data_IF_084102617427
#
_entry.id   IF_084102617427
#
_cell.length_a   1.000
_cell.length_b   1.000
_cell.length_c   1.000
_cell.angle_alpha   90.00
_cell.angle_beta   90.00
_cell.angle_gamma   90.00
#
_symmetry.space_group_name_H-M   'P 1'
#
loop_
_entity.id
_entity.type
_entity.pdbx_description
1 polymer ?
#
# COMPACT_ATOMS: atom_id res chain seq x y z
N UNK A 1 9.01 -28.78 3.53
CA UNK A 1 9.17 -28.01 4.56
C UNK A 1 8.40 -28.60 5.81
N UNK A 2 8.85 -30.11 5.70
CA UNK A 2 7.34 -30.95 6.30
C UNK A 2 8.34 -31.96 7.31
N UNK A 3 9.70 -31.49 7.44
CA UNK A 3 10.93 -32.08 8.10
C UNK A 3 11.80 -31.22 7.90
N UNK A 4 11.90 -30.65 9.91
CA UNK A 4 13.05 -29.87 10.21
C UNK A 4 14.56 -30.48 9.91
N UNK A 5 14.91 -31.58 10.11
CA UNK A 5 16.12 -32.09 9.56
C UNK A 5 16.65 -32.02 8.18
N UNK A 6 15.29 -32.58 7.56
CA UNK A 6 15.42 -32.37 6.02
C UNK A 6 16.19 -30.87 5.74
N UNK A 7 15.45 -29.99 6.28
CA UNK A 7 15.81 -28.50 6.23
C UNK A 7 16.95 -28.47 6.51
N UNK A 8 17.61 -28.48 7.62
CA UNK A 8 18.71 -28.68 8.12
C UNK A 8 19.91 -28.86 7.16
N UNK A 9 19.41 -30.22 7.07
CA UNK A 9 20.41 -30.95 6.18
C UNK A 9 21.04 -30.38 4.86
N UNK A 10 19.65 -29.84 4.20
CA UNK A 10 19.62 -29.06 3.01
C UNK A 10 20.39 -27.59 3.25
N UNK A 11 20.26 -27.19 4.07
CA UNK A 11 21.10 -25.51 4.27
C UNK A 11 22.34 -26.29 4.81
N UNK A 12 22.58 -27.03 5.53
CA UNK A 12 24.54 -27.58 5.48
C UNK A 12 25.02 -28.12 4.50
N UNK A 13 24.42 -29.13 3.37
CA UNK A 13 24.58 -29.28 2.73
C UNK A 13 25.16 -28.20 1.42
N UNK A 14 24.90 -27.14 1.38
CA UNK A 14 25.02 -26.69 0.46
C UNK A 14 26.90 -25.88 0.42
N UNK A 15 27.17 -26.09 1.76
CA UNK A 15 28.09 -25.82 1.83
C UNK A 15 29.44 -26.24 1.00
N UNK A 16 30.53 -25.81 0.25
CA UNK A 16 31.77 -26.81 0.33
C UNK A 16 32.64 -27.21 1.44
N UNK A 17 32.61 -28.78 1.12
CA UNK A 17 33.58 -29.29 1.73
C UNK A 17 35.44 -29.49 1.71
N UNK A 18 35.76 -28.65 0.10
CA UNK A 18 36.34 -28.79 -0.79
C UNK A 18 37.29 -27.51 -0.11
N UNK A 19 38.38 -27.55 1.14
CA UNK A 19 38.65 -26.45 1.78
C UNK A 19 40.12 -25.96 0.51
N UNK A 20 40.53 -26.99 -0.31
CA UNK A 20 41.39 -26.81 -1.62
C UNK A 20 40.70 -25.94 -2.65
N UNK A 21 39.33 -26.32 -2.70
CA UNK A 21 38.75 -25.03 -4.21
C UNK A 21 38.37 -23.70 -3.74
N UNK A 22 38.00 -23.87 -1.89
CA UNK A 22 37.31 -22.40 -1.25
C UNK A 22 37.43 -22.63 -0.07
N UNK A 23 39.12 -21.89 -0.11
CA UNK A 23 39.88 -21.71 1.26
C UNK A 23 38.91 -20.76 2.11
N UNK A 24 38.35 -19.59 1.61
CA UNK A 24 37.49 -18.95 2.39
C UNK A 24 36.49 -18.95 3.37
N UNK A 25 36.11 -18.25 4.20
CA UNK A 25 34.67 -18.20 5.12
C UNK A 25 33.44 -18.35 4.14
N UNK A 26 32.59 -19.41 4.55
CA UNK A 26 31.35 -19.49 3.19
C UNK A 26 30.08 -18.97 4.08
N UNK A 27 28.91 -18.11 3.72
CA UNK A 27 27.60 -18.18 3.80
C UNK A 27 26.78 -18.86 2.79
N UNK A 28 25.74 -19.72 3.29
CA UNK A 28 25.12 -19.53 2.50
C UNK A 28 23.76 -19.39 3.40
N UNK A 29 22.75 -18.48 2.37
CA UNK A 29 21.40 -17.87 3.06
C UNK A 29 20.29 -18.26 1.62
N UNK A 30 19.46 -18.14 2.49
CA UNK A 30 17.94 -18.53 1.87
C UNK A 30 17.01 -16.98 2.45
N UNK A 31 16.48 -16.52 1.58
CA UNK A 31 15.50 -15.28 1.67
C UNK A 31 13.56 -16.03 1.00
N UNK A 32 13.23 -15.82 1.74
CA UNK A 32 11.73 -16.35 1.30
C UNK A 32 10.39 -15.28 2.38
N UNK A 33 9.56 -15.15 1.60
CA UNK A 33 8.18 -14.39 2.16
C UNK A 33 8.35 -14.92 3.96
N UNK A 34 7.93 -14.30 5.02
CA UNK A 34 7.53 -14.99 6.03
C UNK A 34 6.38 -15.88 5.97
N UNK A 35 5.30 -15.59 5.73
CA UNK A 35 4.07 -16.01 5.48
C UNK A 35 4.15 -17.51 5.02
N UNK A 36 5.26 -18.18 4.32
CA UNK A 36 5.84 -19.81 4.26
C UNK A 36 6.12 -20.47 5.06
N UNK A 37 6.42 -19.50 6.41
CA UNK A 37 6.44 -20.42 7.83
C UNK A 37 5.28 -20.24 8.41
N UNK A 38 4.03 -21.27 8.48
CA UNK A 38 3.19 -21.41 9.53
C UNK A 38 1.71 -20.95 8.30
N UNK A 39 1.63 -20.16 7.66
CA UNK A 39 0.57 -19.34 6.37
C UNK A 39 0.45 -20.33 5.46
N UNK A 40 1.39 -20.44 4.33
CA UNK A 40 1.01 -20.88 3.08
C UNK A 40 1.81 -22.97 3.37
N UNK A 41 2.80 -23.20 4.00
CA UNK A 41 2.92 -24.31 4.95
C UNK A 41 2.57 -24.47 6.24
N UNK A 42 1.68 -25.44 6.43
CA UNK A 42 1.15 -25.32 8.02
C UNK A 42 2.06 -26.08 8.92
N UNK A 43 2.34 -25.54 9.77
CA UNK A 43 3.63 -26.13 10.88
C UNK A 43 5.39 -25.94 10.15
N UNK A 44 5.26 -25.05 8.88
CA UNK A 44 6.23 -24.79 8.38
C UNK A 44 7.25 -23.80 9.47
N UNK A 45 6.74 -23.30 10.26
CA UNK A 45 7.41 -22.54 11.34
C UNK A 45 8.11 -23.26 12.73
N UNK A 46 7.16 -24.67 13.13
CA UNK A 46 8.01 -25.37 13.88
C UNK A 46 9.28 -26.09 13.26
N UNK A 47 8.96 -26.46 11.88
CA UNK A 47 10.07 -27.17 11.07
C UNK A 47 11.24 -26.37 10.73
N UNK A 48 11.44 -24.86 10.59
CA UNK A 48 11.82 -23.82 10.84
C UNK A 48 13.04 -24.14 12.03
N UNK A 49 11.74 -23.60 13.09
CA UNK A 49 12.45 -23.38 14.39
C UNK A 49 13.48 -25.13 14.88
N UNK A 50 13.16 -26.11 13.96
CA UNK A 50 13.53 -27.70 14.71
C UNK A 50 15.10 -27.24 13.78
N UNK A 51 14.82 -27.01 12.45
CA UNK A 51 16.13 -27.13 11.68
C UNK A 51 17.36 -25.96 12.00
N UNK A 52 16.85 -25.04 13.20
CA UNK A 52 17.57 -24.11 13.65
C UNK A 52 18.53 -23.87 14.99
N UNK A 53 17.64 -25.32 15.60
CA UNK A 53 18.10 -25.71 16.90
C UNK A 53 19.21 -27.22 16.71
N UNK A 54 18.51 -27.70 15.72
CA UNK A 54 19.66 -28.79 14.86
C UNK A 54 20.77 -28.47 14.63
N UNK A 55 20.79 -27.21 13.92
CA UNK A 55 22.01 -26.43 13.25
C UNK A 55 23.00 -26.53 14.45
N UNK A 56 22.58 -25.19 15.02
CA UNK A 56 23.26 -24.82 16.18
C UNK A 56 23.56 -25.91 17.74
N UNK A 57 23.11 -26.74 17.94
CA UNK A 57 23.06 -28.14 18.85
C UNK A 57 23.90 -28.99 18.58
N UNK A 58 24.15 -29.06 17.16
CA UNK A 58 24.95 -29.91 16.57
C UNK A 58 26.37 -29.36 16.00
N UNK A 59 26.57 -28.16 16.42
CA UNK A 59 27.54 -27.04 15.44
C UNK A 59 27.87 -27.59 14.10
N UNK A 60 26.82 -27.83 13.80
CA UNK A 60 27.17 -28.09 12.26
C UNK A 60 27.48 -26.86 11.21
N UNK A 61 27.00 -25.92 11.83
CA UNK A 61 27.30 -24.37 10.87
C UNK A 61 26.98 -23.18 12.46
N UNK A 62 27.53 -21.93 12.00
CA UNK A 62 27.02 -20.77 12.88
C UNK A 62 25.77 -20.30 12.27
N UNK A 63 24.72 -19.68 13.23
CA UNK A 63 23.82 -18.94 12.67
C UNK A 63 24.26 -17.39 12.64
N UNK A 64 23.87 -16.74 11.62
CA UNK A 64 24.62 -15.58 11.44
C UNK A 64 23.78 -14.42 11.06
N UNK A 65 23.28 -13.16 10.76
CA UNK A 65 22.68 -12.28 9.97
C UNK A 65 23.71 -11.67 9.00
N UNK A 66 23.52 -10.79 8.38
CA UNK A 66 24.63 -10.12 7.05
C UNK A 66 25.38 -9.30 7.74
N UNK A 67 24.80 -8.87 8.38
CA UNK A 67 25.74 -7.28 9.95
C UNK A 67 26.79 -7.79 10.37
N UNK A 68 26.51 -8.89 10.88
CA UNK A 68 27.64 -10.18 11.56
C UNK A 68 28.81 -10.77 10.85
N UNK A 69 28.26 -11.25 10.22
CA UNK A 69 29.14 -11.67 9.17
C UNK A 69 29.97 -10.57 8.30
N UNK A 70 29.62 -9.91 7.49
CA UNK A 70 30.16 -8.09 6.87
C UNK A 70 31.49 -8.04 7.99
N UNK A 71 30.79 -7.51 9.15
CA UNK A 71 31.73 -7.31 10.31
C UNK A 71 33.14 -8.34 10.74
N UNK A 72 32.49 -9.72 10.20
CA UNK A 72 34.12 -10.97 10.61
C UNK A 72 34.90 -11.00 9.26
N UNK A 73 33.90 -10.45 8.34
CA UNK A 73 34.50 -11.32 7.00
C UNK A 73 34.38 -10.10 6.35
N UNK A 74 35.32 -9.37 5.90
CA UNK A 74 35.16 -8.07 4.98
C UNK A 74 35.26 -8.89 3.48
N UNK A 75 34.40 -7.63 2.80
CA UNK A 75 34.62 -8.29 1.31
C UNK A 75 35.49 -8.20 0.30
N UNK A 76 36.15 -9.19 -0.18
CA UNK A 76 37.23 -9.18 -1.16
C UNK A 76 36.76 -9.33 -2.56
N UNK A 77 35.88 -9.33 -3.08
CA UNK A 77 35.61 -9.50 -4.37
C UNK A 77 34.22 -8.24 -4.74
N UNK A 78 34.64 -7.85 -5.70
CA UNK A 78 33.42 -7.24 -6.66
C UNK A 78 32.65 -8.33 -7.37
N UNK A 79 30.93 -7.81 -7.53
CA UNK A 79 29.92 -8.21 -8.37
C UNK A 79 29.48 -7.30 -9.30
N UNK A 80 29.22 -7.54 -10.44
CA UNK A 80 28.33 -6.40 -11.19
C UNK A 80 26.86 -6.99 -11.20
N UNK A 81 25.53 -6.51 -10.57
CA UNK A 81 24.43 -7.01 -10.47
C UNK A 81 24.23 -6.60 -11.97
N UNK A 82 23.09 -7.74 -12.32
CA UNK A 82 21.82 -7.58 -13.43
C UNK A 82 20.75 -6.49 -13.44
N UNK A 83 21.33 -4.85 -13.95
CA UNK A 83 19.64 -4.48 -13.65
C UNK A 83 18.97 -4.91 -14.12
N UNK A 84 17.48 -4.50 -13.33
CA UNK A 84 16.42 -5.24 -13.60
C UNK A 84 16.31 -6.20 -13.61
N UNK A 85 16.91 -7.23 -12.71
CA UNK A 85 16.41 -8.40 -12.55
C UNK A 85 15.43 -8.81 -11.48
N UNK A 86 15.17 -9.83 -10.87
CA UNK A 86 14.10 -10.21 -9.99
C UNK A 86 14.32 -11.53 -9.60
N UNK A 87 14.05 -11.59 -8.15
CA UNK A 87 13.65 -13.29 -8.01
C UNK A 87 12.68 -14.38 -8.26
N UNK A 88 11.82 -13.69 -8.87
CA UNK A 88 10.53 -14.04 -8.79
C UNK A 88 10.07 -14.12 -10.66
N UNK A 89 10.71 -13.43 -10.94
CA UNK A 89 10.61 -13.37 -12.72
C UNK A 89 11.80 -13.70 -13.47
N UNK A 90 11.77 -14.65 -14.56
CA UNK A 90 12.75 -15.11 -15.28
C UNK A 90 13.08 -13.86 -16.59
N UNK A 91 12.22 -12.81 -16.44
CA UNK A 91 12.08 -11.89 -17.38
C UNK A 91 12.83 -10.64 -16.62
N UNK A 92 13.06 -10.45 -15.68
CA UNK A 92 13.69 -9.31 -15.01
C UNK A 92 12.83 -8.99 -13.97
N UNK A 93 12.60 -7.40 -14.12
CA UNK A 93 11.12 -6.73 -13.80
C UNK A 93 10.17 -6.41 -14.72
N UNK A 94 9.64 -7.34 -15.98
CA UNK A 94 8.94 -7.33 -16.76
C UNK A 94 7.63 -7.82 -16.05
N UNK A 95 7.45 -8.70 -15.46
CA UNK A 95 6.08 -9.27 -14.26
C UNK A 95 5.33 -8.00 -13.82
N UNK A 96 6.11 -6.64 -13.79
CA UNK A 96 5.30 -5.40 -12.88
C UNK A 96 5.11 -3.99 -14.38
N UNK A 97 5.39 -4.66 -15.52
CA UNK A 97 5.66 -3.83 -16.23
C UNK A 97 4.38 -4.48 -17.79
N UNK A 98 5.10 -5.70 -18.05
CA UNK A 98 4.37 -6.40 -19.11
C UNK A 98 3.92 -7.94 -19.62
N UNK A 99 3.63 -7.90 -20.68
CA UNK A 99 3.23 -9.34 -20.28
C UNK A 99 3.85 -10.79 -20.76
N UNK A 100 5.07 -10.93 -19.92
CA UNK A 100 5.58 -11.54 -19.78
C UNK A 100 5.41 -13.06 -19.80
N UNK A 101 4.23 -13.17 -19.91
CA UNK A 101 3.62 -14.61 -19.43
C UNK A 101 3.69 -15.22 -17.71
N UNK A 102 4.70 -14.43 -17.13
CA UNK A 102 4.54 -14.80 -15.61
C UNK A 102 3.40 -14.66 -14.79
N UNK A 103 2.60 -15.42 -14.25
CA UNK A 103 1.04 -15.68 -14.03
C UNK A 103 1.20 -16.22 -12.54
N UNK A 104 0.37 -16.27 -11.59
CA UNK A 104 0.51 -17.23 -10.11
C UNK A 104 0.30 -18.83 -10.72
N UNK A 105 -0.68 -18.81 -12.39
CA UNK A 105 -0.61 -20.59 -12.59
C UNK A 105 -2.10 -20.57 -12.37
N UNK A 106 -2.75 -19.85 -11.69
CA UNK A 106 -4.45 -20.49 -11.06
C UNK A 106 -5.24 -20.40 -12.44
N UNK A 107 -5.21 -19.70 -13.58
CA UNK A 107 -5.98 -19.77 -14.78
C UNK A 107 -4.91 -19.95 -15.80
N UNK A 108 -4.96 -21.31 -16.88
CA UNK A 108 -4.45 -21.26 -17.62
C UNK A 108 -5.47 -20.34 -18.78
N UNK A 109 -4.46 -20.16 -19.36
CA UNK A 109 -4.64 -19.61 -21.11
C UNK A 109 -5.25 -17.98 -20.57
N UNK A 110 -5.12 -17.78 -19.79
CA UNK A 110 -5.25 -15.86 -19.17
C UNK A 110 -4.09 -15.43 -19.70
N UNK A 111 -3.93 -14.53 -19.81
CA UNK A 111 -2.86 -13.55 -19.77
C UNK A 111 -2.41 -12.13 -19.22
N UNK A 112 -1.28 -11.23 -19.47
CA UNK A 112 -0.74 -10.29 -18.92
C UNK A 112 -0.98 -8.99 -19.75
N UNK A 113 -1.48 -9.22 -20.86
CA UNK A 113 -1.56 -7.64 -21.30
C UNK A 113 -2.29 -6.64 -20.63
N UNK A 114 -2.86 -6.37 -19.94
CA UNK A 114 -3.24 -5.43 -19.18
C UNK A 114 -2.05 -4.93 -18.29
N UNK A 115 -1.23 -5.75 -17.88
CA UNK A 115 -0.24 -4.97 -17.19
C UNK A 115 0.70 -3.32 -18.14
N UNK A 116 0.85 -3.39 -19.31
CA UNK A 116 1.59 -2.51 -20.11
C UNK A 116 0.49 -1.11 -19.91
N UNK A 117 -0.71 -1.35 -20.38
CA UNK A 117 -1.81 -0.34 -20.12
C UNK A 117 -2.39 0.10 -18.67
N UNK A 118 -2.21 -0.69 -17.93
CA UNK A 118 -2.67 -0.48 -16.59
C UNK A 118 -1.35 0.64 -16.26
N UNK A 119 0.06 0.46 -16.17
CA UNK A 119 0.70 1.38 -15.96
C UNK A 119 1.29 2.30 -16.26
N UNK A 120 0.76 2.22 -17.88
CA UNK A 120 0.85 3.41 -18.99
C UNK A 120 -0.29 4.96 -18.18
N UNK A 121 -1.24 4.21 -17.62
CA UNK A 121 -2.35 4.85 -16.78
C UNK A 121 -2.02 5.70 -15.49
N UNK A 122 -1.22 4.80 -14.76
CA UNK A 122 -0.85 5.23 -13.86
C UNK A 122 1.14 6.26 -14.08
N UNK A 123 1.50 6.03 -14.65
CA UNK A 123 2.62 6.77 -15.29
C UNK A 123 1.54 8.40 -15.35
N UNK A 124 0.80 8.38 -17.04
CA UNK A 124 -0.33 9.70 -16.68
C UNK A 124 -0.30 10.39 -15.91
N UNK A 125 -1.28 9.48 -15.07
CA UNK A 125 -1.97 10.12 -13.65
C UNK A 125 -0.24 10.50 -13.03
N UNK A 126 0.26 10.32 -12.68
CA UNK A 126 1.29 10.57 -11.70
C UNK A 126 2.01 11.59 -12.39
N UNK A 127 2.07 12.01 -14.33
CA UNK A 127 2.94 13.34 -14.67
C UNK A 127 1.90 14.15 -14.87
N UNK A 128 0.42 14.21 -14.77
CA UNK A 128 -0.53 14.94 -14.62
C UNK A 128 -0.83 15.71 -13.39
N UNK A 129 -0.49 14.63 -11.87
CA UNK A 129 -0.86 15.27 -10.46
C UNK A 129 0.83 15.67 -10.00
N UNK A 130 1.76 15.48 -10.35
CA UNK A 130 3.01 15.80 -9.57
C UNK A 130 3.66 17.22 -9.85
N UNK A 131 2.69 17.75 -10.97
CA UNK A 131 3.15 19.16 -11.48
C UNK A 131 2.25 19.97 -10.63
N UNK A 132 0.96 19.33 -9.78
CA UNK A 132 0.02 20.09 -9.43
C UNK A 132 0.29 19.91 -7.91
N UNK A 133 1.56 19.04 -7.51
CA UNK A 133 1.59 18.64 -5.84
C UNK A 133 2.53 19.98 -6.21
N UNK A 134 3.48 19.69 -7.10
CA UNK A 134 4.98 20.94 -7.04
C UNK A 134 4.27 22.54 -6.74
N UNK A 135 3.39 22.72 -7.42
CA UNK A 135 3.07 23.72 -7.71
C UNK A 135 2.43 24.65 -6.12
N UNK A 136 1.24 24.02 -5.87
CA UNK A 136 0.73 24.23 -4.85
C UNK A 136 1.38 24.01 -4.04
N UNK A 137 2.03 22.76 -3.34
CA UNK A 137 2.59 22.56 -2.41
C UNK A 137 3.91 23.73 -1.73
N UNK A 138 4.77 24.77 -2.99
CA UNK A 138 5.56 25.36 -3.19
C UNK A 138 5.24 26.62 -2.15
N UNK A 139 3.59 26.96 -2.60
CA UNK A 139 3.06 28.22 -1.72
C UNK A 139 2.92 28.10 -0.40
N UNK A 140 3.09 26.83 0.14
CA UNK A 140 2.54 26.90 1.40
C UNK A 140 4.03 25.77 1.95
N UNK A 141 4.97 25.25 2.16
CA UNK A 141 5.73 24.18 2.21
C UNK A 141 7.63 24.78 1.77
N UNK A 142 8.02 24.63 2.56
CA UNK A 142 9.60 25.09 2.09
C UNK A 142 10.37 24.24 1.02
N UNK A 143 10.45 22.84 1.42
CA UNK A 143 10.48 22.13 -0.23
C UNK A 143 9.32 21.08 0.05
N UNK A 144 8.69 21.24 -0.93
CA UNK A 144 7.84 20.06 -0.99
C UNK A 144 8.40 18.56 -1.12
N UNK A 145 9.58 18.38 -1.65
CA UNK A 145 9.81 17.18 -1.86
C UNK A 145 10.32 16.71 -0.67
N UNK A 146 11.07 17.77 0.44
CA UNK A 146 11.34 17.05 1.53
C UNK A 146 10.57 16.45 2.21
N UNK A 147 9.52 17.53 2.48
CA UNK A 147 7.72 17.55 2.89
C UNK A 147 7.06 16.41 2.70
N UNK A 148 7.45 15.57 1.26
CA UNK A 148 6.58 14.19 1.41
C UNK A 148 7.11 13.39 1.80
N UNK A 149 8.59 13.57 1.61
CA UNK A 149 9.44 12.43 2.12
C UNK A 149 8.98 12.41 4.07
N UNK A 150 9.23 13.45 4.48
CA UNK A 150 8.80 13.53 6.27
C UNK A 150 7.74 13.18 6.68
N UNK A 151 6.50 13.34 5.44
CA UNK A 151 4.65 12.98 5.64
C UNK A 151 4.87 11.67 6.10
N UNK A 152 5.86 10.55 6.12
CA UNK A 152 5.40 9.23 6.44
C UNK A 152 5.45 9.57 8.22
N UNK A 153 6.06 10.17 9.09
CA UNK A 153 5.58 10.08 9.92
C UNK A 153 4.54 10.51 10.51
N UNK A 154 4.04 11.62 9.63
CA UNK A 154 2.39 11.84 9.12
C UNK A 154 1.60 10.75 9.57
N UNK A 155 1.82 10.00 8.42
CA UNK A 155 0.68 8.97 8.07
C UNK A 155 0.75 7.89 9.17
N UNK A 156 1.98 7.63 10.01
CA UNK A 156 2.06 6.43 11.00
C UNK A 156 1.49 7.05 11.88
N UNK A 157 1.65 8.09 11.98
CA UNK A 157 0.84 8.90 13.49
C UNK A 157 0.43 10.18 13.08
N UNK A 158 -1.28 9.97 13.39
CA UNK A 158 -1.94 10.88 12.56
C UNK A 158 -2.46 12.39 14.05
N UNK A 159 -1.53 11.95 15.16
CA UNK A 159 -1.71 12.75 16.10
C UNK A 159 -1.91 14.39 15.95
N UNK A 160 -2.58 15.16 16.76
CA UNK A 160 -2.11 16.39 16.33
C UNK A 160 -0.89 17.09 17.11
N UNK A 161 -0.39 16.29 17.60
CA UNK A 161 0.91 16.54 17.90
C UNK A 161 2.24 16.32 17.02
N UNK A 162 1.54 15.56 16.27
CA UNK A 162 2.79 14.75 15.68
C UNK A 162 2.43 15.97 13.83
N UNK A 163 1.08 16.56 13.84
CA UNK A 163 0.89 17.36 12.83
C UNK A 163 1.42 18.73 13.00
N UNK A 164 1.34 19.04 14.09
CA UNK A 164 1.83 20.63 14.20
C UNK A 164 3.86 20.61 14.05
N UNK A 165 3.99 19.72 14.69
CA UNK A 165 5.34 19.48 14.40
C UNK A 165 5.62 19.30 13.26
N UNK A 166 5.38 18.52 12.44
CA UNK A 166 5.22 18.26 10.55
C UNK A 166 5.16 20.11 10.19
N UNK A 167 3.84 21.01 10.58
CA UNK A 167 3.87 22.23 10.08
C UNK A 167 4.69 23.38 10.26
N UNK A 168 5.04 23.29 12.09
CA UNK A 168 6.10 23.73 12.46
C UNK A 168 7.42 23.76 11.18
N UNK A 169 8.07 22.32 11.16
CA UNK A 169 9.28 22.51 10.49
C UNK A 169 9.00 22.69 8.74
N UNK A 170 8.05 22.13 8.43
CA UNK A 170 7.87 22.05 6.56
C UNK A 170 7.16 23.31 6.28
N UNK A 171 6.50 24.05 6.73
CA UNK A 171 5.66 25.17 6.35
C UNK A 171 6.05 26.45 6.37
N UNK A 172 6.11 27.15 5.18
CA UNK A 172 7.01 28.54 4.94
C UNK A 172 6.59 29.80 5.65
N UNK A 173 5.38 29.60 6.20
CA UNK A 173 4.85 30.46 7.26
C UNK A 173 3.90 29.77 8.01
N UNK A 174 3.19 30.46 8.73
CA UNK A 174 1.67 30.37 9.70
C UNK A 174 0.78 29.63 8.29
N UNK A 175 -0.25 28.95 8.65
CA UNK A 175 -1.32 28.60 7.63
C UNK A 175 -2.45 28.26 8.54
N UNK A 176 -3.70 28.83 7.78
CA UNK A 176 -5.07 29.10 8.03
C UNK A 176 -5.64 27.61 8.12
N UNK A 177 -6.71 27.44 8.48
CA UNK A 177 -7.15 25.88 8.76
C UNK A 177 -7.58 25.49 7.12
N UNK A 178 -8.27 26.31 6.23
CA UNK A 178 -8.11 25.85 4.89
C UNK A 178 -6.40 26.18 4.18
N UNK A 179 -5.78 26.23 4.51
CA UNK A 179 -4.42 25.88 3.94
C UNK A 179 -3.42 24.95 4.74
N UNK A 180 -4.00 24.45 6.21
CA UNK A 180 -3.62 23.52 6.35
C UNK A 180 -4.52 21.99 6.17
N UNK A 181 -5.74 21.90 5.50
CA UNK A 181 -6.50 21.08 4.81
C UNK A 181 -5.90 20.88 3.49
N UNK A 182 -5.47 21.98 2.64
CA UNK A 182 -5.03 21.64 1.52
C UNK A 182 -3.82 21.02 1.39
N UNK A 183 -2.71 21.70 2.13
CA UNK A 183 -1.26 20.89 2.41
C UNK A 183 -1.98 19.70 2.65
N UNK A 184 -2.82 18.94 3.82
CA UNK A 184 -3.31 17.81 4.03
C UNK A 184 -3.02 17.04 3.03
N UNK A 185 -4.37 17.05 1.76
CA UNK A 185 -5.11 17.03 0.79
C UNK A 185 -3.61 16.36 -0.29
N UNK A 186 -2.67 17.80 -1.10
CA UNK A 186 -1.41 17.47 -1.39
C UNK A 186 -0.64 15.90 -1.13
N UNK A 187 -0.24 15.87 0.14
CA UNK A 187 0.40 14.98 0.55
C UNK A 187 -0.12 13.65 0.89
N UNK A 188 -1.26 13.54 0.93
CA UNK A 188 -2.20 12.13 0.44
C UNK A 188 -2.52 12.28 -0.98
N UNK A 189 -2.42 13.45 -1.68
CA UNK A 189 -2.35 12.69 -3.10
C UNK A 189 -1.15 12.22 -3.47
N UNK A 190 -0.11 12.74 -3.00
CA UNK A 190 1.38 11.81 -3.65
C UNK A 190 1.42 10.58 -2.84
N UNK A 191 1.05 10.42 -1.39
CA UNK A 191 1.20 9.20 -1.66
C UNK A 191 0.43 8.08 -1.65
N UNK A 192 -0.66 8.30 -2.32
CA UNK A 192 -1.95 7.28 -3.64
C UNK A 192 -1.30 7.15 -4.62
N UNK A 193 -0.18 8.65 -5.38
CA UNK A 193 0.38 8.04 -6.51
C UNK A 193 1.13 7.64 -6.00
N UNK A 194 2.41 7.61 -5.05
CA UNK A 194 3.11 6.37 -4.51
C UNK A 194 3.00 4.44 -4.62
N UNK A 195 1.36 4.56 -3.91
CA UNK A 195 0.48 3.39 -3.46
C UNK A 195 0.10 2.69 -4.52
N UNK A 196 -0.40 3.05 -5.85
CA UNK A 196 -0.74 2.63 -7.03
C UNK A 196 -0.05 1.98 -7.33
N UNK A 197 1.67 2.23 -7.19
CA UNK A 197 2.70 1.32 -7.93
C UNK A 197 2.97 0.13 -6.76
N UNK A 198 2.20 -0.08 -5.79
CA UNK A 198 2.22 -2.11 -4.83
C UNK A 198 2.47 -2.86 -5.40
N UNK A 199 3.65 -3.23 -5.94
CA UNK A 199 3.89 -4.53 -6.26
C UNK A 199 2.97 -6.15 -6.44
N UNK A 200 2.00 -6.00 -5.21
CA UNK A 200 1.26 -6.84 -5.64
C UNK A 200 0.01 -6.87 -6.17
N UNK A 201 -0.25 -5.54 -6.68
CA UNK A 201 -1.05 -5.08 -7.65
C UNK A 201 -0.90 -5.44 -9.35
N UNK A 202 0.32 -6.24 -9.37
CA UNK A 202 1.09 -6.64 -10.73
C UNK A 202 1.02 -8.10 -11.03
N UNK A 203 1.54 -8.91 -9.64
CA UNK A 203 1.84 -9.91 -9.46
C UNK A 203 0.98 -11.36 -10.44
N UNK A 204 -0.31 -11.17 -9.84
CA UNK A 204 -1.83 -12.28 -10.46
C UNK A 204 -1.79 -11.97 -11.72
N UNK A 205 -2.73 -12.89 -12.35
CA UNK A 205 -3.60 -13.08 -13.70
C UNK A 205 -4.18 -12.04 -14.24
N UNK A 206 -4.81 -11.09 -13.30
CA UNK A 206 -6.13 -10.42 -13.71
C UNK A 206 -6.32 -9.13 -13.05
N UNK A 207 -7.00 -8.32 -13.62
CA UNK A 207 -6.95 -6.65 -13.23
C UNK A 207 -8.33 -6.38 -12.67
N UNK A 208 -9.04 -7.26 -12.60
CA UNK A 208 -10.41 -7.45 -11.60
C UNK A 208 -10.03 -8.10 -10.40
N UNK A 209 -8.57 -8.81 -10.16
CA UNK A 209 -8.62 -9.22 -8.79
C UNK A 209 -8.65 -8.18 -7.88
N UNK A 210 -7.97 -8.89 -6.49
CA UNK A 210 -8.60 -8.02 -5.28
C UNK A 210 -7.46 -7.00 -5.28
N UNK A 211 -6.13 -7.32 -5.67
CA UNK A 211 -4.94 -6.17 -5.55
C UNK A 211 -4.62 -5.45 -6.91
N UNK A 212 -5.02 -5.59 -7.63
CA UNK A 212 -4.94 -5.06 -9.17
C UNK A 212 -5.90 -3.91 -8.71
N UNK A 213 -7.39 -4.49 -8.26
CA UNK A 213 -8.62 -3.41 -8.05
C UNK A 213 -8.04 -2.26 -6.73
N UNK A 214 -7.00 -2.96 -5.48
CA UNK A 214 -6.38 -2.19 -4.87
C UNK A 214 -5.84 -0.92 -5.43
N UNK A 215 -4.97 -1.40 -5.84
CA UNK A 215 -4.05 0.00 -6.84
C UNK A 215 -4.93 0.53 -7.70
N UNK A 216 -6.00 0.29 -8.22
CA UNK A 216 -6.94 1.24 -8.84
C UNK A 216 -7.65 2.23 -7.69
N UNK A 217 -8.29 1.36 -6.85
CA UNK A 217 -8.68 2.49 -5.45
C UNK A 217 -7.61 3.46 -4.72
N UNK A 218 -6.20 3.47 -5.04
CA UNK A 218 -4.94 4.34 -4.83
C UNK A 218 -5.06 5.20 -5.79
N UNK A 219 -5.04 4.82 -6.94
CA UNK A 219 -5.43 5.84 -8.34
C UNK A 219 -6.91 6.40 -8.00
N UNK A 220 -8.08 6.40 -7.91
CA UNK A 220 -9.19 6.80 -7.67
C UNK A 220 -9.28 7.37 -6.64
N UNK A 221 -8.32 7.67 -5.16
CA UNK A 221 -8.35 8.35 -4.60
C UNK A 221 -7.78 9.37 -4.66
N UNK A 222 -6.28 9.11 -5.55
CA UNK A 222 -5.19 10.11 -5.77
C UNK A 222 -6.56 10.94 -6.66
N UNK A 223 -7.15 10.77 -7.49
CA UNK A 223 -8.08 11.59 -8.71
C UNK A 223 -8.95 12.31 -7.78
N UNK A 224 -10.02 11.93 -7.00
CA UNK A 224 -10.69 12.25 -5.67
C UNK A 224 -9.75 13.78 -5.21
N UNK A 225 -8.99 13.79 -4.75
CA UNK A 225 -8.20 14.44 -3.83
C UNK A 225 -7.93 15.61 -4.75
N UNK A 226 -7.43 15.35 -6.42
CA UNK A 226 -7.26 16.33 -7.63
C UNK A 226 -7.94 17.05 -7.62
N UNK A 227 -9.57 16.37 -7.90
CA UNK A 227 -10.73 16.94 -7.62
C UNK A 227 -10.88 18.35 -6.91
N UNK A 228 -10.35 18.13 -5.48
CA UNK A 228 -10.70 18.77 -4.79
C UNK A 228 -9.82 20.16 -4.55
N UNK A 229 -8.27 20.03 -5.19
CA UNK A 229 -7.11 20.69 -5.35
C UNK A 229 -7.38 21.37 -6.75
N UNK A 230 -8.10 21.61 -7.42
CA UNK A 230 -8.48 21.89 -8.92
C UNK A 230 -8.23 21.14 -9.87
N UNK A 231 -8.43 20.21 -9.79
CA UNK A 231 -8.30 19.51 -11.22
C UNK A 231 -9.30 18.45 -11.87
N UNK A 232 -10.36 18.54 -11.97
CA UNK A 232 -11.51 18.31 -11.94
C UNK A 232 -11.50 17.15 -12.91
N UNK A 233 -11.10 17.38 -14.02
CA UNK A 233 -11.13 16.22 -15.41
C UNK A 233 -9.73 15.60 -15.25
N UNK A 234 -9.33 15.05 -13.90
CA UNK A 234 -8.09 14.02 -13.37
C UNK A 234 -8.80 12.47 -13.63
N UNK A 235 -9.82 12.55 -12.97
CA UNK A 235 -10.83 11.39 -12.80
C UNK A 235 -11.18 10.67 -14.35
N UNK A 236 -12.07 11.75 -15.01
CA UNK A 236 -11.92 10.93 -16.58
C UNK A 236 -10.95 11.23 -17.64
N UNK A 237 -9.68 11.49 -17.03
CA UNK A 237 -8.41 11.37 -18.19
C UNK A 237 -7.74 9.91 -17.56
N UNK A 238 -7.87 9.30 -16.37
CA UNK A 238 -7.77 8.20 -15.28
C UNK A 238 -8.58 7.13 -16.15
N UNK A 239 -10.27 6.81 -16.15
CA UNK A 239 -10.71 6.01 -16.22
C UNK A 239 -10.40 5.81 -17.84
N UNK A 240 -10.53 6.90 -18.89
CA UNK A 240 -10.39 6.67 -20.50
C UNK A 240 -8.86 5.89 -20.69
N UNK A 241 -7.74 6.32 -20.46
CA UNK A 241 -6.68 5.52 -20.09
C UNK A 241 -6.64 3.82 -19.39
N UNK A 242 -7.43 3.85 -18.61
CA UNK A 242 -7.81 2.56 -17.85
C UNK A 242 -8.80 1.79 -18.70
N UNK A 243 -9.59 2.07 -20.16
CA UNK A 243 -10.28 1.88 -21.31
C UNK A 243 -9.47 0.69 -21.82
N UNK A 244 -7.90 0.87 -21.90
CA UNK A 244 -7.10 0.43 -22.50
C UNK A 244 -6.60 -0.58 -22.22
N UNK A 245 -6.79 -1.23 -20.72
CA UNK A 245 -6.18 -1.91 -19.85
C UNK A 245 -7.36 -3.36 -20.30
N UNK A 246 -6.92 -4.29 -20.98
CA UNK A 246 -8.37 -5.42 -20.77
C UNK A 246 -8.13 -6.29 -19.74
N UNK A 247 -9.51 -7.10 -19.73
CA UNK A 247 -9.63 -7.60 -18.79
C UNK A 247 -9.86 -9.36 -19.15
N UNK A 248 -9.14 -10.16 -18.71
CA UNK A 248 -9.18 -12.03 -19.22
C UNK A 248 -11.00 -12.39 -19.14
N UNK A 249 -11.78 -11.36 -17.88
CA UNK A 249 -13.00 -11.54 -18.12
C UNK A 249 -14.09 -10.81 -18.77
N UNK A 250 -14.57 -11.63 -19.86
CA UNK A 250 -15.63 -11.23 -20.90
C UNK A 250 -16.47 -9.56 -20.08
N UNK A 251 -17.28 -10.12 -18.79
CA UNK A 251 -18.01 -9.40 -18.29
C UNK A 251 -17.25 -8.06 -17.64
N UNK A 252 -15.85 -8.03 -17.69
CA UNK A 252 -15.71 -6.48 -17.04
C UNK A 252 -15.11 -5.84 -18.23
N UNK A 253 -14.39 -6.64 -19.13
CA UNK A 253 -13.82 -6.12 -20.55
C UNK A 253 -12.54 -5.25 -20.07
N UNK A 254 -12.84 -4.18 -19.68
CA UNK A 254 -11.56 -3.48 -19.21
C UNK A 254 -11.42 -3.11 -17.42
N UNK A 255 -10.27 -2.71 -17.36
CA UNK A 255 -10.09 -1.84 -15.80
C UNK A 255 -10.98 -0.36 -15.85
N UNK A 256 -11.69 0.30 -16.78
CA UNK A 256 -12.17 1.25 -16.40
C UNK A 256 -13.53 0.35 -16.10
N UNK A 257 -14.21 -0.70 -16.44
CA UNK A 257 -15.21 -1.13 -15.31
C UNK A 257 -15.02 -2.10 -14.49
N UNK A 258 -13.75 -2.35 -14.10
CA UNK A 258 -12.86 -2.07 -12.34
C UNK A 258 -13.14 -0.75 -11.73
N UNK A 259 -12.65 0.56 -12.33
CA UNK A 259 -13.18 1.61 -11.69
C UNK A 259 -14.10 2.16 -11.34
N UNK A 260 -15.16 2.05 -12.61
CA UNK A 260 -16.87 1.93 -12.10
C UNK A 260 -17.31 1.08 -11.18
N UNK A 261 -17.37 -0.07 -11.29
CA UNK A 261 -17.77 -1.17 -10.46
C UNK A 261 -17.29 -1.24 -8.97
N UNK A 262 -16.17 -1.25 -9.01
CA UNK A 262 -15.32 -1.46 -7.72
C UNK A 262 -15.05 -0.44 -6.83
N UNK A 263 -14.72 0.79 -7.44
CA UNK A 263 -13.62 1.72 -7.13
C UNK A 263 -14.52 2.56 -6.52
N UNK A 264 -15.47 3.66 -7.65
CA UNK A 264 -16.17 4.63 -8.02
C UNK A 264 -16.99 4.63 -6.85
N UNK A 265 -17.42 3.75 -6.24
CA UNK A 265 -18.82 3.44 -4.97
C UNK A 265 -17.93 3.43 -3.64
N UNK A 266 -16.79 3.30 -3.60
CA UNK A 266 -15.89 3.50 -2.20
C UNK A 266 -16.10 4.78 -2.09
N UNK A 267 -15.74 6.01 -3.03
CA UNK A 267 -15.84 7.29 -2.80
C UNK A 267 -16.15 7.27 -1.27
N UNK A 268 -15.50 7.67 -0.40
CA UNK A 268 -16.47 8.43 1.04
C UNK A 268 -16.44 10.08 0.97
N UNK A 269 -17.00 10.52 1.48
CA UNK A 269 -17.67 12.02 1.57
C UNK A 269 -18.24 12.47 3.30
N UNK A 270 -17.67 13.30 3.50
CA UNK A 270 -18.65 13.83 4.48
C UNK A 270 -19.99 13.60 4.50
N UNK A 271 -20.52 13.91 3.83
CA UNK A 271 -22.17 13.27 3.60
C UNK A 271 -22.74 11.69 3.86
N UNK A 272 -22.05 10.97 3.03
CA UNK A 272 -21.91 9.73 3.26
C UNK A 272 -22.17 9.04 4.76
N UNK A 273 -20.80 10.16 5.26
CA UNK A 273 -20.16 9.52 6.85
C UNK A 273 -21.71 10.43 7.57
N UNK A 274 -22.22 11.65 7.03
CA UNK A 274 -23.75 11.85 8.07
C UNK A 274 -24.54 10.91 7.88
N UNK A 275 -24.57 10.85 6.59
CA UNK A 275 -25.65 9.56 6.69
C UNK A 275 -25.72 8.28 7.44
N UNK A 276 -24.42 7.66 7.16
CA UNK A 276 -23.92 6.58 7.97
C UNK A 276 -24.45 6.33 9.45
N UNK A 277 -23.50 7.95 9.74
CA UNK A 277 -23.94 8.00 11.02
C UNK A 277 -25.30 8.43 11.73
N UNK A 278 -26.53 8.79 10.74
CA UNK A 278 -27.79 8.79 10.89
C UNK A 278 -28.34 7.81 11.18
N UNK A 279 -28.09 6.84 10.15
CA UNK A 279 -28.44 5.58 10.30
C UNK A 279 -28.62 4.76 11.37
N UNK A 280 -26.79 4.57 11.26
CA UNK A 280 -26.61 3.78 12.42
C UNK A 280 -26.62 4.45 13.86
N UNK A 281 -26.73 5.72 14.47
CA UNK A 281 -27.21 6.05 15.35
C UNK A 281 -28.73 5.86 16.15
N UNK A 282 -29.27 5.50 15.39
CA UNK A 282 -30.83 4.78 15.51
C UNK A 282 -30.53 3.68 16.46
N UNK A 283 -29.36 2.98 16.11
CA UNK A 283 -29.02 1.36 16.48
C UNK A 283 -28.15 1.44 17.60
N UNK A 284 -27.16 2.39 17.30
CA UNK A 284 -26.37 2.12 18.32
C UNK A 284 -25.98 3.26 19.15
N UNK A 285 -25.37 3.35 20.26
CA UNK A 285 -25.29 4.26 21.30
C UNK A 285 -23.44 5.14 21.05
N UNK A 286 -23.62 6.02 20.43
CA UNK A 286 -22.25 6.74 20.23
C UNK A 286 -21.94 8.23 21.35
N UNK A 287 -21.04 8.43 21.70
CA UNK A 287 -20.61 9.23 22.76
C UNK A 287 -20.57 10.72 22.20
N UNK A 288 -20.24 12.09 22.61
CA UNK A 288 -20.29 13.01 22.17
C UNK A 288 -19.17 13.25 21.07
N UNK A 289 -18.29 12.36 20.99
CA UNK A 289 -17.03 12.45 19.74
C UNK A 289 -16.73 11.06 19.84
N UNK A 290 -16.82 10.31 18.01
CA UNK A 290 -17.20 9.17 17.80
C UNK A 290 -15.99 8.64 16.73
N UNK A 291 -15.75 7.97 16.60
CA UNK A 291 -14.22 7.76 15.69
C UNK A 291 -15.54 6.28 14.28
N UNK A 292 -15.56 7.02 13.20
CA UNK A 292 -16.37 6.12 12.52
C UNK A 292 -15.06 6.25 11.11
N UNK A 293 -14.44 4.52 11.07
CA UNK A 293 -13.11 4.62 10.59
C UNK A 293 -11.92 5.72 10.26
N UNK A 294 -12.29 6.69 9.38
CA UNK A 294 -10.72 7.63 9.23
C UNK A 294 -11.86 8.70 9.14
N UNK A 295 -12.96 8.82 10.11
CA UNK A 295 -13.44 9.83 10.33
C UNK A 295 -13.79 10.41 11.88
N UNK A 296 -14.23 10.94 12.24
CA UNK A 296 -14.77 11.69 13.87
C UNK A 296 -15.79 12.52 13.27
N UNK A 297 -16.67 12.48 14.12
CA UNK A 297 -17.92 12.77 14.37
C UNK A 297 -18.32 13.13 15.68
N UNK A 298 -18.68 14.36 16.14
CA UNK A 298 -18.68 15.38 17.02
C UNK A 298 -19.97 15.73 16.80
N UNK A 299 -20.57 14.98 17.92
CA UNK A 299 -22.45 15.88 18.15
C UNK A 299 -22.42 17.10 18.97
N UNK A 300 -22.57 17.63 18.14
CA UNK A 300 -23.47 19.32 18.29
C UNK A 300 -24.30 19.52 19.13
N UNK A 301 -25.32 19.11 18.96
CA UNK A 301 -26.89 19.32 19.31
C UNK A 301 -27.05 17.95 19.90
N UNK A 302 -28.41 18.01 21.18
CA UNK A 302 -29.04 17.11 21.90
C UNK A 302 -29.86 15.59 20.66
N UNK A 303 -29.82 14.78 20.61
CA UNK A 303 -30.33 14.01 19.38
C UNK A 303 -32.11 14.12 19.98
N UNK A 304 -32.72 15.02 19.43
CA UNK A 304 -34.28 14.73 19.98
C UNK A 304 -34.83 13.07 19.43
N UNK A 305 -35.18 12.28 20.58
CA UNK A 305 -35.85 11.01 20.60
C UNK A 305 -37.06 11.16 20.40
N UNK A 306 -37.79 10.82 19.54
CA UNK A 306 -39.41 10.34 19.58
C UNK A 306 -39.43 9.00 19.45
N UNK A 307 -40.08 8.35 20.30
CA UNK A 307 -40.89 6.74 20.18
C UNK A 307 -41.99 7.46 20.19
N UNK A 308 -43.34 6.61 18.93
CA UNK A 308 -44.55 6.39 18.94
C UNK A 308 -45.07 5.42 18.11
N UNK A 309 -45.55 4.41 18.26
CA UNK A 309 -46.38 3.48 17.78
C UNK A 309 -45.33 2.32 17.46
N UNK A 310 -43.92 2.06 17.55
CA UNK A 310 -43.34 1.44 16.60
C UNK A 310 -42.41 2.53 15.97
N UNK A 311 -42.65 3.25 15.72
CA UNK A 311 -41.46 4.48 14.47
C UNK A 311 -40.34 4.71 15.63
N UNK A 312 -39.35 4.52 15.51
CA UNK A 312 -38.22 5.90 16.48
C UNK A 312 -38.00 6.63 15.33
N UNK A 313 -37.52 7.99 15.43
CA UNK A 313 -37.01 9.46 15.20
C UNK A 313 -36.12 10.15 16.34
N UNK A 314 -34.59 10.43 15.20
CA UNK A 314 -33.42 11.10 15.69
C UNK A 314 -33.22 12.03 15.35
N UNK A 315 -33.31 12.97 15.68
CA UNK A 315 -33.08 14.69 15.00
C UNK A 315 -31.57 15.45 15.66
N UNK A 316 -30.51 15.57 14.86
CA UNK A 316 -29.69 16.70 15.68
C UNK A 316 -28.46 17.68 14.50
N UNK A 317 -27.79 17.87 15.36
CA UNK A 317 -26.60 18.68 14.59
C UNK A 317 -25.57 17.59 14.96
N UNK A 318 -24.96 17.46 13.87
CA UNK A 318 -23.39 16.79 13.94
C UNK A 318 -21.87 17.33 13.13
N UNK A 319 -20.95 17.63 14.04
CA UNK A 319 -19.70 18.61 13.19
C UNK A 319 -19.03 16.86 12.50
N UNK A 320 -18.90 16.86 11.54
CA UNK A 320 -17.99 15.35 11.24
C UNK A 320 -16.48 15.98 10.71
N UNK A 321 -15.58 15.38 10.84
CA UNK A 321 -14.30 15.34 10.09
C UNK A 321 -13.48 14.52 9.38
N UNK A 322 -12.69 14.50 8.60
CA UNK A 322 -11.63 13.54 8.15
C UNK A 322 -10.57 13.84 9.35
N UNK A 323 -10.12 12.33 9.97
CA UNK A 323 -9.32 11.85 10.24
C UNK A 323 -7.45 12.08 9.85
N UNK A 324 -8.12 12.31 8.50
CA UNK A 324 -6.75 11.97 7.58
C UNK A 324 -6.68 13.74 7.24
N UNK A 325 -7.35 14.28 6.25
CA UNK A 325 -7.21 15.49 6.16
C UNK A 325 -7.95 16.80 6.70
N UNK A 326 -8.44 16.31 7.96
CA UNK A 326 -9.18 17.23 8.83
C UNK A 326 -9.65 18.27 8.31
N UNK A 327 -10.41 18.10 7.18
CA UNK A 327 -11.78 18.74 6.48
C UNK A 327 -13.32 18.67 7.22
N UNK A 328 -13.38 19.30 7.13
CA UNK A 328 -15.09 19.28 8.35
C UNK A 328 -16.26 20.27 7.84
#
# INVERSE_FOLDING_TARGET
LDSGEAFADRLTGAFSGDESARPWPQIVHVATDGETYGHHHRHGDMALAYALHLIESTGRARLTNYAEYRHRVPPQSEVAILENTAWSCAHGVDRWRADCGCASGEHPGWNQAWRAPLRISFDMLRDRLDPLYRTQAAELLRDPREAREEYLRVALDRSDARREQFLGRQSRRPLDPDERIRVWKLLEMERHLQLMYTSCGWFFDEVSGLESSQVIQYAGRAVQLAGDLGDPDAEAALVESLRKAPSNLPEIGTAATVYDRFVRPTSIDLLKVSAHYAVSSLFEAYGPRSSIDAFYVDRREEIQRQSRGGAARRVGVVGVSSAVTTES
#
